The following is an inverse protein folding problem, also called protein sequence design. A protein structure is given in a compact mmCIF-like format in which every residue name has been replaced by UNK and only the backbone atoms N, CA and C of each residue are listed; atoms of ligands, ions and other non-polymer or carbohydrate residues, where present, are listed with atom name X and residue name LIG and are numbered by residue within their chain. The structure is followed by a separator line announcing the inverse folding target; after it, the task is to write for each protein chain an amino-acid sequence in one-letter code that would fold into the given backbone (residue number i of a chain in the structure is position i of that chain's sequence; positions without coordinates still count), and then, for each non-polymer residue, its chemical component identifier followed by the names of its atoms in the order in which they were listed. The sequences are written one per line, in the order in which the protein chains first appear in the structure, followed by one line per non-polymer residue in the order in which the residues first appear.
data_IF_924583518962
#
_entry.id   IF_924583518962
#
_cell.length_a   1.000
_cell.length_b   1.000
_cell.length_c   1.000
_cell.angle_alpha   90.00
_cell.angle_beta   90.00
_cell.angle_gamma   90.00
#
_symmetry.space_group_name_H-M   'P 1'
#
loop_
_entity.id
_entity.type
_entity.pdbx_description
1 polymer ?
#
# COMPACT_ATOMS: atom_id res chain seq x y z
N UNK A 1 19.26 7.73 19.06
CA UNK A 1 17.81 8.09 18.22
C UNK A 1 16.45 7.86 18.39
N UNK A 2 15.57 8.20 18.28
CA UNK A 2 14.06 7.99 18.96
C UNK A 2 12.95 7.58 17.92
N UNK A 3 12.16 6.82 18.81
CA UNK A 3 10.96 6.82 17.93
C UNK A 3 9.27 7.65 18.98
N UNK A 4 8.65 8.24 18.06
CA UNK A 4 7.89 9.47 18.56
C UNK A 4 6.10 8.62 18.01
N UNK A 5 5.44 8.22 19.06
CA UNK A 5 4.16 7.74 18.56
C UNK A 5 3.12 8.55 19.57
N UNK A 6 1.93 9.11 18.71
CA UNK A 6 0.70 9.69 18.97
C UNK A 6 -0.38 8.54 19.38
N UNK A 7 -0.85 8.79 20.63
CA UNK A 7 -1.96 8.23 20.57
C UNK A 7 -3.21 8.96 20.96
N UNK A 8 -4.45 8.73 20.24
CA UNK A 8 -5.29 9.59 20.64
C UNK A 8 -6.36 8.80 21.63
N UNK A 9 -7.04 9.78 22.58
CA UNK A 9 -8.07 9.07 23.49
C UNK A 9 -9.22 9.66 23.72
N UNK A 10 -10.62 9.08 23.42
CA UNK A 10 -11.58 9.62 23.49
C UNK A 10 -11.52 10.46 24.88
N UNK A 11 -12.88 11.43 25.09
CA UNK A 11 -12.89 12.42 26.27
C UNK A 11 -13.07 11.68 27.21
N UNK A 12 -13.89 10.69 27.47
CA UNK A 12 -13.93 10.03 28.91
C UNK A 12 -12.47 9.18 29.55
N UNK A 13 -11.75 9.19 28.61
CA UNK A 13 -10.02 8.46 29.56
C UNK A 13 -9.37 9.37 29.92
N UNK A 14 -8.60 9.26 30.92
CA UNK A 14 -7.74 10.05 31.45
C UNK A 14 -6.15 9.83 30.67
N UNK A 15 -5.83 10.58 29.63
CA UNK A 15 -4.93 10.65 28.41
C UNK A 15 -3.86 11.15 29.38
N UNK A 16 -3.67 11.14 30.39
CA UNK A 16 -2.46 11.47 31.34
C UNK A 16 -1.87 10.27 31.86
N UNK A 17 -2.81 9.69 32.08
CA UNK A 17 -2.40 8.54 33.13
C UNK A 17 -2.17 7.46 32.19
N UNK A 18 -2.87 7.16 31.27
CA UNK A 18 -2.54 5.99 30.05
C UNK A 18 -1.43 6.15 29.58
N UNK A 19 -0.97 7.51 28.75
CA UNK A 19 0.01 8.01 28.58
C UNK A 19 1.23 7.30 29.45
N UNK A 20 1.28 7.64 30.51
CA UNK A 20 2.25 7.42 31.47
C UNK A 20 2.39 5.62 31.80
N UNK A 21 1.36 4.91 31.80
CA UNK A 21 1.16 3.77 31.77
C UNK A 21 1.65 3.08 30.67
N UNK A 22 1.35 3.77 29.53
CA UNK A 22 1.93 2.83 28.09
C UNK A 22 3.53 3.81 27.93
N UNK A 23 3.99 4.42 28.19
CA UNK A 23 5.48 4.95 28.42
C UNK A 23 6.35 3.95 29.39
N UNK A 24 5.85 3.44 30.68
CA UNK A 24 6.53 2.58 31.69
C UNK A 24 6.35 1.51 30.96
N UNK A 25 4.84 0.52 30.78
CA UNK A 25 4.27 -0.47 30.75
C UNK A 25 4.96 -1.10 29.93
N UNK A 26 5.17 -0.27 28.54
CA UNK A 26 5.21 -1.14 27.00
C UNK A 26 7.23 -0.80 27.06
N UNK A 27 7.98 -0.45 27.62
CA UNK A 27 9.43 -0.40 28.27
C UNK A 27 10.04 -0.59 29.14
N UNK A 28 10.27 -0.33 30.52
CA UNK A 28 10.95 -1.22 31.64
C UNK A 28 9.68 -1.65 32.00
N UNK A 29 8.25 -2.15 31.78
CA UNK A 29 6.91 -2.72 32.12
C UNK A 29 6.44 -2.79 33.69
N UNK A 30 7.66 -2.18 34.35
CA UNK A 30 7.46 -1.43 35.94
C UNK A 30 8.22 -0.63 35.98
N UNK A 31 8.21 0.09 37.17
CA UNK A 31 9.22 1.45 37.49
C UNK A 31 9.13 1.44 39.34
N UNK A 32 9.99 0.99 39.76
CA UNK A 32 10.02 1.02 41.20
C UNK A 32 11.43 0.67 41.96
N UNK A 33 11.44 1.36 43.16
CA UNK A 33 12.61 1.19 43.92
C UNK A 33 13.57 0.12 44.17
N UNK A 34 13.11 -0.92 43.92
CA UNK A 34 13.58 -2.29 43.99
C UNK A 34 14.97 -2.72 43.22
N UNK A 35 15.54 -1.61 42.40
CA UNK A 35 15.98 -1.70 41.68
C UNK A 35 16.98 -0.41 40.66
N UNK A 36 16.63 0.82 42.66
CA UNK A 36 17.77 1.82 42.55
C UNK A 36 18.90 2.27 42.23
N UNK A 37 19.79 1.16 42.43
CA UNK A 37 21.28 0.74 42.14
C UNK A 37 21.72 0.78 41.04
N UNK A 38 20.52 0.54 39.81
CA UNK A 38 20.73 0.45 38.32
C UNK A 38 19.99 1.27 37.81
N UNK A 39 19.51 2.72 38.30
CA UNK A 39 18.61 3.48 38.19
C UNK A 39 18.98 4.33 36.76
N UNK A 40 20.21 4.82 36.72
CA UNK A 40 20.96 5.58 35.46
C UNK A 40 20.45 4.35 34.24
N UNK A 41 20.79 3.62 34.21
CA UNK A 41 20.96 1.95 33.42
C UNK A 41 19.45 2.10 32.89
N UNK A 42 18.70 1.83 33.90
CA UNK A 42 16.68 1.72 33.36
C UNK A 42 16.62 2.90 32.73
N UNK A 43 16.69 3.91 33.23
CA UNK A 43 16.17 5.06 32.97
C UNK A 43 16.37 5.68 31.29
N UNK A 44 17.47 4.73 30.69
CA UNK A 44 18.02 4.75 29.19
C UNK A 44 16.92 3.79 28.64
N UNK A 45 16.31 3.36 29.35
CA UNK A 45 15.24 2.42 28.04
C UNK A 45 13.43 2.38 28.76
N UNK A 46 13.76 3.89 29.15
CA UNK A 46 11.94 4.32 29.90
C UNK A 46 11.16 5.23 28.61
N UNK A 47 10.46 4.62 28.47
CA UNK A 47 9.68 5.85 27.32
C UNK A 47 9.59 6.99 28.20
N UNK A 48 8.80 8.17 27.56
CA UNK A 48 8.68 9.32 27.97
C UNK A 48 7.64 9.88 27.62
N UNK A 49 6.28 10.85 28.47
CA UNK A 49 5.30 11.22 27.98
C UNK A 49 5.70 12.79 27.51
N UNK A 50 6.20 12.90 26.26
CA UNK A 50 7.02 14.45 25.68
C UNK A 50 5.87 15.62 25.58
N UNK A 51 4.29 15.24 25.56
CA UNK A 51 3.12 16.36 25.45
C UNK A 51 1.54 15.61 25.34
N UNK A 52 0.76 16.23 25.58
CA UNK A 52 -0.05 16.12 25.70
C UNK A 52 -1.46 17.27 24.84
N UNK A 53 -1.96 16.89 23.83
CA UNK A 53 -2.94 18.18 23.41
C UNK A 53 -4.22 17.80 23.69
N UNK A 54 -5.18 18.50 23.37
CA UNK A 54 -6.25 18.56 23.04
C UNK A 54 -7.09 18.67 21.82
N UNK A 55 -7.41 17.96 21.21
CA UNK A 55 -8.43 18.53 19.97
C UNK A 55 -9.77 18.86 19.90
N UNK A 56 -10.38 19.70 19.01
CA UNK A 56 -11.64 20.57 18.43
C UNK A 56 -12.57 19.77 19.22
N UNK A 57 -12.70 17.97 19.04
CA UNK A 57 -13.90 17.40 19.14
C UNK A 57 -13.74 16.81 21.02
N UNK A 58 -12.66 16.87 21.64
CA UNK A 58 -12.65 16.90 22.85
C UNK A 58 -12.13 15.66 23.05
N UNK A 59 -11.26 14.80 21.98
CA UNK A 59 -10.13 14.23 22.09
C UNK A 59 -8.90 14.75 22.87
N UNK A 60 -7.81 13.63 23.38
CA UNK A 60 -6.58 14.20 23.77
C UNK A 60 -5.35 13.17 23.07
N UNK A 61 -4.49 13.61 22.11
CA UNK A 61 -3.55 13.10 21.55
C UNK A 61 -2.17 13.16 22.78
N UNK A 62 -1.76 12.35 23.45
CA UNK A 62 -0.55 12.00 23.73
C UNK A 62 0.68 11.85 23.15
N UNK A 63 1.63 12.34 23.19
CA UNK A 63 2.80 12.09 22.70
C UNK A 63 4.07 11.20 23.30
N UNK A 64 3.96 10.36 22.97
CA UNK A 64 5.36 9.47 23.60
C UNK A 64 6.50 8.92 22.82
N UNK A 65 7.82 9.17 23.47
CA UNK A 65 8.52 9.16 22.87
C UNK A 65 9.52 7.37 23.75
N UNK A 66 10.20 6.72 22.37
CA UNK A 66 10.52 5.85 23.17
C UNK A 66 11.82 5.46 22.54
N UNK A 67 12.95 5.00 23.15
CA UNK A 67 14.34 4.94 22.99
C UNK A 67 14.08 3.47 22.22
N UNK A 68 15.11 4.08 21.05
CA UNK A 68 15.16 3.38 19.90
C UNK A 68 16.01 1.86 20.14
N UNK A 69 17.16 1.87 20.86
CA UNK A 69 17.78 0.96 21.75
C UNK A 69 17.28 -0.34 22.22
N UNK A 70 15.77 -0.39 22.74
CA UNK A 70 14.43 -1.10 22.89
C UNK A 70 14.39 -1.96 21.67
N UNK A 71 14.07 -1.41 20.72
CA UNK A 71 13.54 -2.26 19.54
C UNK A 71 14.89 -2.75 18.37
N UNK A 72 14.55 -3.84 17.94
CA UNK A 72 15.46 -4.36 16.40
C UNK A 72 15.06 -3.50 15.45
N UNK A 73 15.67 -2.96 14.49
CA UNK A 73 15.70 -2.25 13.31
C UNK A 73 14.89 -2.88 11.89
N UNK A 74 13.70 -3.68 12.64
CA UNK A 74 12.24 -3.98 11.99
C UNK A 74 10.95 -3.56 12.76
N UNK A 75 9.61 -3.71 11.61
CA UNK A 75 8.18 -3.58 11.97
C UNK A 75 7.63 -4.14 13.16
N UNK A 76 7.91 -5.64 13.36
CA UNK A 76 7.55 -6.29 14.47
C UNK A 76 7.78 -6.18 15.76
N UNK A 77 9.26 -5.81 16.10
CA UNK A 77 9.69 -5.47 17.34
C UNK A 77 8.95 -4.01 17.64
N UNK A 78 9.16 -3.37 16.60
CA UNK A 78 8.63 -1.87 16.50
C UNK A 78 7.12 -2.48 17.54
N UNK A 79 5.87 -2.93 16.35
CA UNK A 79 5.04 -3.11 16.62
C UNK A 79 4.32 -3.37 17.75
N UNK A 80 5.45 -4.47 18.40
CA UNK A 80 5.09 -5.43 20.04
C UNK A 80 5.58 -4.48 21.28
N UNK A 81 6.59 -3.33 20.95
CA UNK A 81 6.85 -1.94 22.09
C UNK A 81 5.86 -1.16 21.81
N UNK A 82 4.98 -0.76 20.60
CA UNK A 82 4.47 0.50 20.90
C UNK A 82 2.71 -0.11 21.26
N UNK A 83 2.70 -1.08 20.90
CA UNK A 83 1.10 -1.29 20.93
C UNK A 83 0.61 -2.80 20.89
N UNK A 84 1.67 -3.88 21.26
CA UNK A 84 1.51 -5.01 21.64
C UNK A 84 0.67 -5.46 22.79
N UNK A 85 1.46 -5.47 24.01
CA UNK A 85 -0.26 -5.67 25.22
C UNK A 85 -1.03 -4.55 25.04
N UNK A 86 -0.72 -3.51 25.17
CA UNK A 86 -1.65 -1.96 24.95
C UNK A 86 -2.94 -1.67 23.74
N UNK A 87 -2.72 -3.03 23.18
CA UNK A 87 -3.69 -3.21 21.73
C UNK A 87 -5.06 -3.73 22.57
N UNK A 88 -4.46 -4.43 23.75
CA UNK A 88 -5.61 -5.36 24.62
C UNK A 88 -6.44 -4.49 25.69
N UNK A 89 -5.73 -2.84 25.80
CA UNK A 89 -6.15 -2.06 26.92
C UNK A 89 -7.26 -1.46 26.69
N UNK A 90 -7.96 -1.72 25.99
CA UNK A 90 -9.69 -0.75 25.58
C UNK A 90 -8.88 0.40 24.61
N UNK A 91 -9.66 1.45 25.11
CA UNK A 91 -9.49 2.64 24.42
C UNK A 91 -8.35 3.39 24.31
N UNK A 92 -7.60 3.52 22.94
CA UNK A 92 -6.40 4.30 23.02
C UNK A 92 -5.98 4.17 21.66
N UNK A 93 -6.02 4.95 20.28
CA UNK A 93 -5.44 4.67 18.93
C UNK A 93 -4.35 4.80 18.72
N UNK A 94 -3.53 4.33 18.21
CA UNK A 94 -2.02 4.86 17.46
C UNK A 94 -2.87 5.59 16.21
N UNK A 95 -2.45 7.12 16.42
CA UNK A 95 -2.50 8.31 15.38
C UNK A 95 -1.01 8.45 14.30
N UNK A 96 -0.55 8.28 14.75
CA UNK A 96 1.00 8.31 14.78
C UNK A 96 2.13 7.93 14.82
N UNK A 97 3.32 7.48 14.07
CA UNK A 97 4.06 6.80 14.44
C UNK A 97 5.85 7.78 13.91
N UNK A 98 6.53 8.09 14.06
CA UNK A 98 7.86 8.75 13.79
C UNK A 98 8.75 8.27 13.79
N UNK A 99 9.74 7.59 12.64
CA UNK A 99 10.63 6.76 12.80
C UNK A 99 11.83 7.62 12.42
N UNK A 100 12.97 7.61 12.83
CA UNK A 100 14.51 8.10 11.76
C UNK A 100 13.91 7.60 10.48
N UNK A 101 14.50 7.91 9.50
CA UNK A 101 15.31 8.32 8.24
C UNK A 101 15.20 6.49 7.91
N UNK A 102 16.69 6.16 8.91
CA UNK A 102 17.20 4.84 8.87
C UNK A 102 16.69 3.69 9.26
N UNK A 103 15.20 4.12 9.81
CA UNK A 103 15.09 2.88 10.55
C UNK A 103 13.84 1.98 9.93
N UNK A 104 13.83 0.59 9.71
CA UNK A 104 13.75 -0.21 8.54
C UNK A 104 14.09 -0.38 7.53
N UNK A 105 13.43 -0.96 6.51
CA UNK A 105 13.43 -1.51 5.11
C UNK A 105 13.10 -0.78 4.35
N UNK A 106 14.16 -0.09 3.02
CA UNK A 106 13.45 0.68 2.36
C UNK A 106 12.63 0.21 1.07
N UNK A 107 12.52 0.64 0.42
CA UNK A 107 11.93 0.40 -1.07
C UNK A 107 12.82 0.17 -1.88
N UNK A 108 12.94 -0.84 -2.70
CA UNK A 108 14.11 -1.06 -3.73
C UNK A 108 14.26 -0.46 -4.75
N UNK A 109 13.20 -0.20 -5.47
CA UNK A 109 13.04 0.17 -6.52
C UNK A 109 12.23 1.39 -6.53
N UNK A 110 11.00 1.47 -5.62
CA UNK A 110 10.18 2.57 -5.41
C UNK A 110 9.51 3.43 -6.63
N UNK A 111 9.09 4.46 -6.50
CA UNK A 111 8.37 5.37 -7.34
C UNK A 111 9.93 5.58 -9.11
N UNK A 112 11.41 5.75 -8.58
CA UNK A 112 11.99 5.93 -9.54
C UNK A 112 12.47 5.03 -9.88
N UNK A 113 12.53 3.59 -9.89
CA UNK A 113 12.78 2.76 -10.24
C UNK A 113 11.85 1.84 -11.11
N UNK A 114 10.56 1.65 -10.96
CA UNK A 114 9.27 1.40 -11.24
C UNK A 114 9.25 2.37 -12.42
N UNK A 115 9.42 3.58 -12.08
CA UNK A 115 9.15 4.49 -13.49
C UNK A 115 10.20 4.17 -14.62
N UNK A 116 11.85 3.92 -14.25
CA UNK A 116 12.71 3.38 -14.70
C UNK A 116 12.62 2.16 -15.80
N UNK A 117 11.87 0.85 -15.44
CA UNK A 117 11.72 -0.20 -15.75
C UNK A 117 10.42 0.20 -16.56
N UNK A 118 9.42 0.87 -16.54
CA UNK A 118 8.49 0.76 -17.56
C UNK A 118 8.86 2.08 -18.66
N UNK A 119 9.82 3.03 -18.58
CA UNK A 119 10.42 3.89 -19.33
C UNK A 119 8.95 5.34 -19.44
N UNK A 120 8.52 5.66 -18.18
CA UNK A 120 7.10 6.24 -18.14
C UNK A 120 7.41 7.68 -17.08
N UNK A 121 7.38 8.91 -17.53
CA UNK A 121 8.04 9.53 -16.33
C UNK A 121 7.00 10.96 -16.35
N UNK A 122 6.28 11.15 -17.33
CA UNK A 122 5.44 12.18 -17.55
C UNK A 122 4.33 12.29 -17.44
N UNK A 123 3.24 10.69 -16.83
CA UNK A 123 2.18 10.89 -16.34
C UNK A 123 1.72 9.88 -15.46
N UNK A 124 0.44 9.76 -15.14
CA UNK A 124 0.60 8.66 -13.86
C UNK A 124 0.51 7.47 -14.87
N UNK A 125 0.78 6.41 -13.98
CA UNK A 125 0.84 4.70 -14.07
C UNK A 125 -0.81 4.24 -14.43
N UNK A 126 -1.14 3.35 -15.14
CA UNK A 126 -2.60 3.22 -15.25
C UNK A 126 -2.29 1.57 -15.14
N UNK A 127 -2.76 1.07 -13.45
CA UNK A 127 -3.40 -0.30 -13.76
C UNK A 127 -4.30 -1.13 -13.68
N UNK A 128 -4.50 -2.18 -14.24
CA UNK A 128 -5.36 -3.15 -14.69
C UNK A 128 -5.45 -4.69 -12.51
N UNK A 129 -6.53 -4.97 -12.84
CA UNK A 129 -6.66 -5.76 -12.06
C UNK A 129 -6.94 -7.13 -12.93
N UNK A 130 -6.94 -8.31 -12.85
CA UNK A 130 -7.48 -9.35 -13.39
C UNK A 130 -8.91 -9.75 -12.88
N UNK A 131 -9.89 -9.51 -13.91
CA UNK A 131 -11.23 -10.03 -13.19
C UNK A 131 -12.03 -10.56 -14.58
N UNK A 132 -12.44 -11.80 -14.65
CA UNK A 132 -12.92 -12.61 -13.71
C UNK A 132 -11.44 -12.91 -12.38
N UNK A 133 -11.45 -12.96 -11.15
CA UNK A 133 -10.34 -13.44 -10.55
C UNK A 133 -9.94 -14.88 -10.29
N UNK A 134 -10.85 -15.49 -10.19
CA UNK A 134 -11.07 -17.15 -10.06
C UNK A 134 -12.15 -17.63 -11.19
N UNK A 135 -11.35 -18.83 -11.29
CA UNK A 135 -12.10 -20.04 -12.07
C UNK A 135 -11.54 -19.82 -13.76
N UNK A 136 -10.94 -18.68 -14.06
CA UNK A 136 -9.93 -18.90 -15.48
C UNK A 136 -8.83 -19.52 -15.59
N UNK A 137 -8.35 -20.40 -16.70
CA UNK A 137 -7.27 -21.11 -17.08
C UNK A 137 -5.84 -19.70 -17.32
N UNK A 138 -4.52 -20.82 -16.71
CA UNK A 138 -3.43 -19.39 -17.14
C UNK A 138 -3.52 -18.84 -18.11
N UNK A 139 -4.21 -19.66 -19.44
CA UNK A 139 -4.22 -18.89 -20.85
C UNK A 139 -5.15 -18.24 -20.86
N UNK A 140 -6.23 -17.71 -20.08
CA UNK A 140 -7.42 -17.05 -20.72
C UNK A 140 -6.92 -15.35 -19.69
N UNK A 141 -6.18 -15.59 -18.47
CA UNK A 141 -5.36 -14.46 -18.02
C UNK A 141 -4.36 -13.61 -19.09
N UNK A 142 -3.57 -14.69 -19.82
CA UNK A 142 -2.70 -14.38 -20.50
C UNK A 142 -3.36 -13.35 -21.60
N UNK A 143 -4.82 -13.98 -22.24
CA UNK A 143 -5.18 -13.16 -23.24
C UNK A 143 -5.79 -12.05 -23.05
N UNK A 144 -6.71 -11.59 -21.55
CA UNK A 144 -6.76 -10.71 -21.32
C UNK A 144 -5.52 -9.45 -20.93
N UNK A 145 -4.46 -9.71 -20.37
CA UNK A 145 -3.04 -9.35 -20.43
C UNK A 145 -2.82 -8.93 -21.74
N UNK A 146 -2.89 -9.92 -22.87
CA UNK A 146 -2.72 -9.36 -24.35
C UNK A 146 -3.19 -8.54 -24.76
N UNK A 147 -4.91 -8.24 -24.23
CA UNK A 147 -5.47 -7.17 -24.58
C UNK A 147 -5.93 -5.76 -24.23
N UNK A 148 -4.95 -5.98 -23.15
CA UNK A 148 -5.19 -4.56 -21.97
C UNK A 148 -3.72 -4.08 -22.46
N UNK A 149 -2.30 -4.94 -22.28
CA UNK A 149 -0.83 -4.58 -23.23
C UNK A 149 -0.94 -3.62 -24.16
N UNK A 150 -1.62 -3.93 -24.71
CA UNK A 150 -1.61 -3.35 -26.53
C UNK A 150 -2.14 -2.48 -26.66
N UNK A 151 -3.68 -2.23 -25.72
CA UNK A 151 -4.10 -1.28 -25.60
C UNK A 151 -3.39 -0.10 -25.10
N UNK A 152 -2.24 -0.19 -24.15
CA UNK A 152 -1.33 0.82 -23.37
C UNK A 152 -1.36 0.78 -22.02
N UNK A 153 -2.07 -0.34 -21.46
CA UNK A 153 -1.53 -0.38 -19.91
C UNK A 153 0.20 -0.24 -19.60
N UNK A 154 0.47 -0.08 -18.16
CA UNK A 154 1.54 0.00 -17.72
C UNK A 154 1.47 -0.58 -16.71
N UNK A 155 0.98 -1.68 -15.95
CA UNK A 155 0.91 -2.46 -15.21
C UNK A 155 -0.45 -3.54 -14.79
N UNK A 156 -0.21 -4.53 -14.65
CA UNK A 156 -1.79 -5.64 -13.77
C UNK A 156 -0.92 -5.91 -13.16
N UNK A 157 -2.23 -6.78 -12.09
CA UNK A 157 -1.98 -7.36 -10.94
C UNK A 157 -2.76 -8.54 -11.02
N UNK A 158 -2.18 -9.37 -9.90
CA UNK A 158 -3.09 -10.61 -9.76
C UNK A 158 -4.05 -9.63 -8.87
N UNK A 159 -5.61 -10.35 -8.62
CA UNK A 159 -6.31 -10.24 -7.69
C UNK A 159 -5.58 -10.47 -6.38
N UNK A 160 -6.08 -9.73 -5.17
CA UNK A 160 -5.49 -10.29 -3.30
C UNK A 160 -6.22 -11.75 -3.45
N UNK A 161 -6.89 -12.00 -3.83
CA UNK A 161 -7.34 -13.93 -3.61
C UNK A 161 -7.17 -14.72 -4.59
N UNK A 162 -6.14 -14.19 -5.76
CA UNK A 162 -5.82 -15.52 -6.18
C UNK A 162 -4.65 -16.16 -5.85
N UNK A 163 -4.79 -17.32 -4.89
CA UNK A 163 -3.99 -18.42 -4.34
C UNK A 163 -3.17 -19.08 -5.89
N UNK A 164 -2.15 -19.88 -5.43
CA UNK A 164 -2.12 -20.95 -6.41
C UNK A 164 -2.94 -21.84 -6.38
N UNK A 165 -4.02 -21.89 -7.55
CA UNK A 165 -4.98 -23.07 -7.54
C UNK A 165 -4.82 -23.85 -8.39
N UNK A 166 -5.11 -25.08 -8.85
CA UNK A 166 -5.10 -26.16 -9.60
C UNK A 166 -5.56 -25.27 -11.28
N UNK A 167 -6.45 -24.89 -11.32
CA UNK A 167 -7.13 -23.90 -12.50
C UNK A 167 -6.41 -22.90 -12.91
N UNK A 168 -5.24 -22.66 -12.44
CA UNK A 168 -4.47 -21.55 -12.61
C UNK A 168 -3.34 -21.25 -11.70
N UNK A 169 -2.15 -22.74 -11.88
CA UNK A 169 -1.08 -22.53 -10.84
C UNK A 169 -0.39 -21.05 -11.42
N UNK A 170 0.11 -20.97 -10.16
CA UNK A 170 1.08 -19.41 -9.98
C UNK A 170 2.18 -19.40 -11.29
N UNK A 171 2.70 -20.57 -11.43
CA UNK A 171 4.05 -20.67 -12.32
C UNK A 171 3.38 -21.00 -14.18
N UNK A 172 1.98 -21.73 -13.95
CA UNK A 172 1.99 -21.23 -15.41
C UNK A 172 1.34 -19.92 -15.74
N UNK A 173 0.50 -19.42 -14.79
CA UNK A 173 -0.04 -18.14 -15.24
C UNK A 173 1.04 -17.39 -15.12
N UNK A 174 1.94 -17.38 -14.67
CA UNK A 174 3.40 -16.32 -15.12
C UNK A 174 3.62 -16.96 -16.61
N UNK A 175 4.06 -17.92 -16.65
CA UNK A 175 4.65 -18.33 -17.87
C UNK A 175 3.49 -18.12 -19.32
N UNK A 176 2.72 -18.40 -19.11
CA UNK A 176 1.81 -17.67 -20.54
C UNK A 176 1.64 -16.16 -20.58
N UNK A 177 1.69 -15.36 -19.20
CA UNK A 177 1.63 -14.13 -19.54
C UNK A 177 3.10 -13.50 -19.51
N UNK A 178 4.40 -13.80 -19.44
CA UNK A 178 6.02 -13.52 -19.61
C UNK A 178 5.47 -13.87 -21.16
N UNK A 179 5.19 -15.16 -21.78
CA UNK A 179 5.15 -14.74 -23.50
C UNK A 179 4.14 -13.57 -24.07
N UNK A 180 3.15 -13.20 -23.09
CA UNK A 180 2.51 -11.97 -24.03
C UNK A 180 3.62 -10.77 -23.68
N UNK A 181 4.03 -10.65 -22.34
CA UNK A 181 4.76 -9.64 -21.81
C UNK A 181 5.78 -8.70 -23.13
N UNK A 182 6.37 -10.18 -23.55
CA UNK A 182 7.80 -10.18 -24.41
C UNK A 182 6.86 -9.88 -25.82
N UNK A 183 5.96 -10.41 -25.88
CA UNK A 183 5.30 -10.29 -27.31
C UNK A 183 4.86 -8.45 -27.74
N UNK A 184 4.76 -8.16 -26.23
CA UNK A 184 3.88 -6.51 -26.47
C UNK A 184 5.28 -5.34 -26.45
N UNK A 185 6.62 -5.96 -25.76
CA UNK A 185 8.10 -5.28 -26.15
C UNK A 185 8.75 -5.37 -27.37
N UNK A 186 8.64 -6.69 -27.85
CA UNK A 186 9.22 -7.00 -29.43
C UNK A 186 8.13 -6.34 -30.29
N UNK A 187 6.95 -6.04 -30.18
CA UNK A 187 6.29 -5.19 -31.32
C UNK A 187 5.87 -3.89 -31.11
N UNK A 188 6.05 -3.61 -29.53
CA UNK A 188 5.64 -1.92 -29.44
C UNK A 188 6.74 -1.31 -28.59
N UNK A 189 7.80 -1.83 -28.15
CA UNK A 189 8.98 -1.15 -27.51
C UNK A 189 8.37 -1.01 -26.19
N UNK A 190 7.33 -1.49 -25.60
CA UNK A 190 7.18 -0.79 -24.12
C UNK A 190 6.92 -2.58 -23.18
N UNK A 191 7.61 -1.85 -22.21
CA UNK A 191 7.67 -2.81 -20.99
C UNK A 191 6.22 -2.63 -20.01
N UNK A 192 5.48 -3.80 -19.95
CA UNK A 192 4.69 -3.69 -18.87
C UNK A 192 4.98 -4.43 -17.51
N UNK A 193 4.32 -3.83 -16.18
CA UNK A 193 4.52 -5.26 -15.22
C UNK A 193 3.58 -6.06 -15.02
N UNK A 194 3.80 -6.98 -14.19
CA UNK A 194 2.72 -8.16 -14.26
C UNK A 194 3.25 -8.39 -12.54
N UNK A 195 2.23 -7.98 -11.88
CA UNK A 195 2.40 -8.48 -10.31
C UNK A 195 1.61 -9.89 -9.57
N UNK A 196 2.52 -10.76 -9.15
CA UNK A 196 2.21 -12.15 -9.63
C UNK A 196 2.12 -11.95 -7.85
N UNK A 197 0.51 -12.35 -7.69
CA UNK A 197 0.42 -12.68 -5.84
C UNK A 197 1.22 -13.63 -5.31
N UNK A 198 1.84 -13.38 -4.48
CA UNK A 198 2.87 -14.44 -3.96
C UNK A 198 2.04 -15.03 -2.87
N UNK A 199 0.95 -15.66 -2.64
CA UNK A 199 0.60 -16.05 -1.74
C UNK A 199 0.58 -17.25 -1.73
N UNK A 200 1.01 -18.00 -0.23
CA UNK A 200 1.05 -19.14 -0.10
C UNK A 200 2.03 -19.30 1.31
N UNK A 201 2.35 -20.43 2.06
CA UNK A 201 3.00 -21.11 3.51
C UNK A 201 3.95 -19.58 3.83
N UNK A 202 4.03 -19.36 4.87
CA UNK A 202 4.88 -18.21 5.18
C UNK A 202 6.37 -18.22 5.09
N UNK A 203 6.70 -19.89 5.78
CA UNK A 203 7.60 -20.56 5.39
C UNK A 203 8.36 -20.66 4.26
N UNK A 204 7.70 -20.98 3.22
CA UNK A 204 7.67 -20.95 1.90
C UNK A 204 7.69 -19.62 0.97
N UNK A 205 7.13 -18.57 1.10
CA UNK A 205 7.14 -17.27 0.78
C UNK A 205 8.73 -17.10 0.17
N UNK A 206 9.29 -17.00 0.55
CA UNK A 206 10.88 -16.03 0.08
C UNK A 206 11.30 -17.02 -0.76
N UNK A 207 11.67 -18.74 -0.70
CA UNK A 207 11.75 -19.54 -1.60
C UNK A 207 10.80 -19.05 -2.76
N UNK A 208 9.40 -19.19 -2.83
CA UNK A 208 8.64 -18.71 -4.14
C UNK A 208 8.82 -17.09 -4.89
N UNK A 209 9.47 -16.94 -3.78
CA UNK A 209 9.27 -15.32 -4.69
C UNK A 209 10.63 -15.40 -5.41
N UNK A 210 11.64 -15.91 -5.44
CA UNK A 210 12.95 -16.25 -5.39
C UNK A 210 12.94 -16.84 -6.38
N UNK A 211 11.60 -18.07 -6.75
CA UNK A 211 11.85 -18.93 -7.77
C UNK A 211 10.98 -18.44 -9.02
N UNK A 212 9.53 -17.17 -8.45
CA UNK A 212 8.88 -16.28 -9.33
C UNK A 212 9.84 -15.62 -10.39
N UNK A 213 10.56 -14.82 -9.56
CA UNK A 213 11.78 -13.87 -10.57
C UNK A 213 13.06 -14.44 -10.91
N UNK A 214 13.16 -15.73 -10.62
CA UNK A 214 14.32 -16.43 -11.36
C UNK A 214 13.49 -16.84 -12.63
N UNK A 215 12.19 -17.24 -12.54
CA UNK A 215 11.06 -17.77 -14.09
C UNK A 215 10.86 -16.56 -14.88
N UNK A 216 10.98 -14.78 -14.14
CA UNK A 216 11.04 -14.15 -15.22
C UNK A 216 9.90 -12.99 -14.16
N UNK A 217 9.29 -13.26 -13.36
CA UNK A 217 8.11 -12.47 -13.02
C UNK A 217 9.07 -11.07 -12.48
N UNK A 218 8.34 -9.73 -13.24
CA UNK A 218 9.01 -8.52 -13.37
C UNK A 218 8.11 -7.60 -12.22
N UNK A 219 7.37 -8.58 -11.33
CA UNK A 219 6.96 -7.40 -10.39
C UNK A 219 5.93 -8.79 -9.45
N UNK A 220 6.09 -8.33 -7.51
CA UNK A 220 5.27 -9.34 -6.93
C UNK A 220 4.21 -8.23 -6.37
N UNK A 221 3.16 -9.44 -5.83
CA UNK A 221 1.41 -8.74 -5.06
C UNK A 221 1.97 -9.23 -4.14
N UNK A 222 1.73 -8.65 -2.96
CA UNK A 222 2.23 -9.20 -1.60
C UNK A 222 0.62 -9.04 -0.46
N UNK A 223 0.09 -9.83 -0.26
CA UNK A 223 -0.97 -9.90 1.03
C UNK A 223 -0.24 -9.26 2.42
N UNK A 224 0.69 -8.22 2.79
CA UNK A 224 1.34 -8.01 4.08
C UNK A 224 0.75 -8.21 5.63
N UNK A 225 -0.76 -8.04 5.47
CA UNK A 225 -0.90 -8.24 6.89
C UNK A 225 -1.49 -9.37 6.93
N UNK A 226 -1.94 -10.38 6.50
CA UNK A 226 -2.41 -11.66 6.55
C UNK A 226 -1.19 -12.78 6.64
N UNK A 227 0.29 -11.83 6.47
CA UNK A 227 1.51 -12.43 7.45
C UNK A 227 2.19 -11.64 8.36
N UNK A 228 1.74 -10.58 8.30
CA UNK A 228 2.49 -9.52 8.94
C UNK A 228 4.22 -8.77 8.41
N UNK A 229 4.34 -7.77 8.82
CA UNK A 229 5.04 -6.44 8.14
C UNK A 229 6.98 -7.67 7.77
N UNK A 230 7.15 -8.31 8.36
CA UNK A 230 8.74 -9.48 8.55
C UNK A 230 8.77 -9.93 7.49
N UNK A 231 7.90 -10.35 6.58
CA UNK A 231 7.63 -11.24 5.30
C UNK A 231 8.39 -10.19 3.87
N UNK A 232 7.11 -8.72 4.19
CA UNK A 232 7.67 -8.29 3.47
C UNK A 232 8.89 -7.27 3.27
N UNK A 233 9.60 -7.29 4.74
CA UNK A 233 10.95 -6.82 4.94
C UNK A 233 12.29 -8.18 4.53
N UNK A 234 11.80 -9.22 4.79
CA UNK A 234 12.63 -10.50 4.31
C UNK A 234 12.43 -10.42 2.97
N UNK A 235 11.23 -10.28 2.47
CA UNK A 235 11.33 -10.28 0.67
C UNK A 235 12.12 -8.99 0.35
N UNK A 236 12.00 -7.75 0.73
CA UNK A 236 12.48 -6.76 0.38
C UNK A 236 13.95 -6.20 0.56
N UNK A 237 14.43 -7.23 1.74
CA UNK A 237 15.79 -7.07 1.68
C UNK A 237 16.71 -8.16 0.86
N UNK A 238 16.19 -8.84 0.42
CA UNK A 238 16.31 -10.09 -0.32
C UNK A 238 17.32 -9.85 -1.71
N UNK A 239 18.36 -10.22 -2.22
CA UNK A 239 19.13 -9.63 -3.07
C UNK A 239 18.55 -10.45 -4.66
N UNK A 240 17.92 -11.36 -4.28
CA UNK A 240 17.77 -12.51 -5.40
C UNK A 240 16.40 -12.07 -5.99
N UNK A 241 15.36 -10.89 -4.80
CA UNK A 241 14.11 -10.41 -5.57
C UNK A 241 14.41 -8.93 -5.81
N UNK A 242 14.45 -8.61 -7.19
CA UNK A 242 15.22 -7.75 -7.68
C UNK A 242 14.36 -6.44 -8.57
N UNK A 243 12.78 -7.40 -8.27
CA UNK A 243 11.57 -6.26 -8.80
C UNK A 243 10.94 -6.07 -7.70
N UNK A 244 9.78 -4.93 -8.39
CA UNK A 244 9.20 -4.20 -7.03
C UNK A 244 7.94 -4.98 -6.50
N UNK A 245 8.12 -5.03 -5.40
CA UNK A 245 6.70 -5.47 -4.41
C UNK A 245 5.56 -4.39 -4.07
N UNK A 246 4.65 -5.22 -4.73
CA UNK A 246 3.13 -3.73 -4.63
C UNK A 246 2.51 -4.74 -3.83
N UNK A 247 2.39 -3.74 -1.77
CA UNK A 247 1.72 -4.43 -0.73
C UNK A 247 0.29 -4.01 -1.07
N UNK A 248 -0.38 -5.15 -1.07
CA UNK A 248 -2.00 -5.24 -0.67
C UNK A 248 -2.47 -4.92 0.67
N UNK A 249 -3.47 -4.47 0.90
CA UNK A 249 -3.98 -3.77 2.27
C UNK A 249 -4.64 -4.35 2.65
N UNK A 250 -5.16 -6.01 2.13
CA UNK A 250 -6.07 -7.19 2.63
C UNK A 250 -6.10 -7.25 4.02
N UNK A 251 -6.80 -7.11 4.71
CA UNK A 251 -7.31 -7.57 6.68
C UNK A 251 -6.83 -6.01 7.20
N UNK A 252 -6.45 -5.24 6.45
CA UNK A 252 -5.76 -3.24 7.58
C UNK A 252 -7.43 -3.54 8.17
N UNK A 253 -8.64 -3.31 7.56
CA UNK A 253 -9.71 -3.14 8.45
C UNK A 253 -10.25 -3.84 9.67
N UNK A 254 -9.50 -4.77 10.01
CA UNK A 254 -9.36 -5.74 11.21
C UNK A 254 -8.63 -4.98 12.08
N UNK A 255 -7.29 -4.07 11.98
CA UNK A 255 -6.49 -3.20 12.42
C UNK A 255 -6.92 -1.97 12.62
N UNK A 256 -7.41 -1.18 11.55
CA UNK A 256 -7.29 0.07 11.79
C UNK A 256 -9.24 0.94 11.69
N UNK A 257 -10.03 -0.08 11.34
CA UNK A 257 -11.41 0.84 11.43
C UNK A 257 -12.05 1.06 12.78
N UNK A 258 -11.38 0.36 13.91
CA UNK A 258 -12.22 1.08 15.34
C UNK A 258 -11.83 2.96 15.44
N UNK A 259 -12.77 3.73 15.75
CA UNK A 259 -12.66 4.93 16.11
C UNK A 259 -11.76 4.86 16.94
N UNK A 260 -11.93 4.40 18.00
CA UNK A 260 -10.93 4.35 19.79
C UNK A 260 -10.10 3.56 19.38
N UNK A 261 -9.65 2.60 19.15
CA UNK A 261 -8.78 1.65 19.12
C UNK A 261 -8.51 1.23 17.98
N UNK A 262 -6.95 0.59 17.95
CA UNK A 262 -6.03 -0.02 16.97
C UNK A 262 -5.04 1.13 16.49
N UNK A 263 -4.83 1.07 15.26
CA UNK A 263 -3.90 2.16 14.55
C UNK A 263 -4.68 2.68 13.74
N UNK A 264 -4.06 3.67 13.25
CA UNK A 264 -4.41 4.46 12.09
C UNK A 264 -4.27 4.01 10.53
N UNK A 265 -4.77 4.01 9.71
CA UNK A 265 -4.35 3.46 7.98
C UNK A 265 -3.60 4.23 7.44
N UNK A 266 -3.24 5.55 7.83
CA UNK A 266 -1.94 6.24 7.64
C UNK A 266 -0.65 5.40 8.53
N UNK A 267 -0.78 5.11 9.69
CA UNK A 267 0.13 4.53 10.48
C UNK A 267 0.45 3.19 9.51
N UNK A 268 -0.51 2.30 9.21
CA UNK A 268 -0.55 0.81 9.07
C UNK A 268 -0.16 0.79 7.31
N UNK A 269 -0.49 1.72 6.54
CA UNK A 269 -0.65 1.49 5.10
C UNK A 269 0.50 2.67 4.49
N UNK A 270 0.66 4.00 5.54
CA UNK A 270 1.69 4.82 5.10
C UNK A 270 2.83 4.02 5.81
N UNK A 271 3.26 4.71 6.83
CA UNK A 271 4.51 4.65 7.95
C UNK A 271 4.79 3.17 7.97
N UNK A 272 4.48 2.19 8.12
CA UNK A 272 5.15 0.91 8.17
C UNK A 272 4.96 0.41 7.00
N UNK A 273 4.37 -0.12 5.97
CA UNK A 273 4.68 -0.54 4.58
C UNK A 273 5.76 -0.03 3.97
N UNK A 274 5.83 1.55 3.98
CA UNK A 274 7.34 2.27 3.50
C UNK A 274 8.28 1.62 4.42
N UNK A 275 8.00 1.70 5.87
CA UNK A 275 9.55 1.56 6.23
C UNK A 275 9.75 -0.36 6.44
N UNK A 276 8.92 -1.02 6.09
CA UNK A 276 8.92 -2.55 5.72
C UNK A 276 9.33 -2.24 4.29
N UNK A 277 9.64 -1.72 3.47
CA UNK A 277 10.43 -2.01 2.37
C UNK A 277 9.47 -2.46 1.08
N UNK A 278 8.10 -1.84 0.76
CA UNK A 278 7.17 -1.62 -0.58
C UNK A 278 7.60 -0.45 -1.29
N UNK A 279 7.49 -1.12 -2.47
CA UNK A 279 7.49 -0.31 -3.92
C UNK A 279 6.37 0.64 -3.87
N UNK A 280 5.36 -0.18 -3.77
CA UNK A 280 4.56 0.50 -3.93
C UNK A 280 2.98 0.24 -3.11
N UNK A 281 2.47 0.73 -2.60
CA UNK A 281 1.12 0.31 -1.55
C UNK A 281 -0.38 0.73 -1.88
N UNK A 282 -1.15 -0.03 -1.92
CA UNK A 282 -2.60 -0.27 -2.15
C UNK A 282 -3.39 0.01 -1.16
N UNK A 283 -4.50 1.00 -1.54
CA UNK A 283 -5.17 1.53 -0.56
C UNK A 283 -6.51 1.85 -0.96
N UNK A 284 -7.73 1.68 -0.71
CA UNK A 284 -9.14 2.58 -0.66
C UNK A 284 -8.86 4.19 -0.80
N UNK A 285 -9.40 4.14 -1.90
CA UNK A 285 -9.26 5.81 -2.42
C UNK A 285 -10.84 6.71 -1.56
N UNK A 286 -10.89 7.98 -1.17
CA UNK A 286 -11.59 8.50 -0.50
C UNK A 286 -12.90 8.74 -1.82
N UNK A 287 -13.01 8.62 -2.90
CA UNK A 287 -13.78 8.93 -3.80
C UNK A 287 -14.29 7.74 -4.31
N UNK A 288 -13.82 6.31 -3.60
CA UNK A 288 -14.07 5.09 -4.13
C UNK A 288 -15.57 4.43 -3.94
N UNK A 289 -15.61 3.01 -4.26
CA UNK A 289 -16.67 2.14 -3.54
C UNK A 289 -16.36 1.93 -2.24
N UNK A 290 -15.29 1.96 -1.52
CA UNK A 290 -15.19 1.64 -0.11
C UNK A 290 -15.41 2.91 0.78
N UNK A 291 -15.51 3.28 1.92
CA UNK A 291 -16.02 4.40 2.47
C UNK A 291 -14.25 4.36 3.47
N UNK A 292 -13.75 5.72 3.18
CA UNK A 292 -12.90 5.95 3.71
C UNK A 292 -12.24 7.10 3.47
N UNK A 293 -11.69 7.27 4.71
CA UNK A 293 -11.40 9.28 5.30
C UNK A 293 -10.15 9.31 4.26
N UNK A 294 -10.95 10.81 3.77
CA UNK A 294 -9.91 11.78 2.50
C UNK A 294 -8.67 12.14 3.83
N UNK A 295 -8.78 12.39 4.89
CA UNK A 295 -7.40 12.70 5.90
C UNK A 295 -6.52 11.47 5.70
N UNK A 296 -7.02 10.53 5.94
CA UNK A 296 -6.35 9.15 6.25
C UNK A 296 -5.52 9.69 5.05
N UNK A 297 -6.17 9.45 3.35
CA UNK A 297 -5.92 9.08 2.43
C UNK A 297 -4.78 10.00 2.10
N UNK A 298 -4.67 11.11 2.31
CA UNK A 298 -3.86 12.56 2.18
C UNK A 298 -2.51 12.34 2.54
N UNK A 299 -2.75 11.90 4.53
CA UNK A 299 -1.31 11.51 5.21
C UNK A 299 -0.99 10.14 4.26
N UNK A 300 -1.36 8.80 4.04
CA UNK A 300 -1.12 8.08 3.72
C UNK A 300 -0.07 8.57 1.75
N UNK A 301 -0.86 8.96 0.89
CA UNK A 301 -0.07 9.51 -0.12
C UNK A 301 1.17 10.45 -0.14
N UNK A 302 1.09 11.01 1.36
CA UNK A 302 2.32 12.17 1.65
C UNK A 302 3.52 11.43 2.32
N UNK A 303 3.23 10.35 2.92
CA UNK A 303 4.54 9.46 3.68
C UNK A 303 4.73 8.57 2.63
N UNK A 304 3.73 7.86 1.86
CA UNK A 304 4.74 6.94 1.26
C UNK A 304 5.68 7.77 0.36
N UNK A 305 4.85 8.99 -0.68
CA UNK A 305 5.68 9.87 -1.56
C UNK A 305 7.35 10.24 -0.74
N UNK A 306 6.83 11.09 0.26
CA UNK A 306 8.52 11.11 1.23
C UNK A 306 9.13 10.05 0.66
N UNK A 307 8.90 8.66 1.00
CA UNK A 307 10.06 7.50 0.97
C UNK A 307 9.93 7.46 -0.08
N UNK A 308 9.83 7.75 -0.93
CA UNK A 308 9.72 7.45 -2.80
C UNK A 308 8.99 6.19 -2.85
N UNK A 309 7.92 5.57 -2.40
CA UNK A 309 7.30 4.93 -2.71
C UNK A 309 5.81 4.96 -3.53
N UNK A 310 5.30 4.52 -3.84
CA UNK A 310 4.16 4.89 -4.73
C UNK A 310 2.83 4.82 -4.31
N UNK A 311 2.04 5.43 -4.25
CA UNK A 311 0.90 5.52 -3.36
C UNK A 311 -0.20 5.06 -4.71
N UNK A 312 -1.12 3.89 -4.30
CA UNK A 312 -2.12 3.31 -5.40
C UNK A 312 -3.30 3.04 -4.93
N UNK A 313 -4.13 4.62 -4.98
CA UNK A 313 -5.26 4.88 -5.11
C UNK A 313 -6.28 3.51 -5.29
N UNK A 314 -7.45 3.05 -4.78
CA UNK A 314 -7.62 2.00 -5.04
C UNK A 314 -9.13 2.09 -4.99
N UNK A 315 -10.43 0.88 -5.41
CA UNK A 315 -11.10 0.59 -5.05
C UNK A 315 -12.44 1.88 -5.67
N UNK A 316 -12.71 1.65 -6.73
CA UNK A 316 -13.72 2.53 -7.76
C UNK A 316 -12.96 3.39 -8.41
N UNK A 317 -11.63 3.29 -8.94
CA UNK A 317 -10.94 4.41 -9.58
C UNK A 317 -11.71 4.19 -11.23
N UNK A 318 -12.02 4.96 -11.91
CA UNK A 318 -12.58 5.18 -13.10
C UNK A 318 -12.32 6.01 -14.41
N UNK A 319 -12.23 6.17 -15.27
CA UNK A 319 -11.82 6.95 -16.77
C UNK A 319 -12.28 8.87 -15.42
N UNK A 320 -13.24 8.57 -15.47
CA UNK A 320 -14.24 10.01 -14.97
C UNK A 320 -14.00 10.94 -13.85
N UNK A 321 -12.92 9.93 -12.97
CA UNK A 321 -12.71 10.95 -11.42
C UNK A 321 -10.81 10.91 -11.45
N UNK A 322 -10.50 10.85 -13.07
CA UNK A 322 -8.88 11.10 -12.89
C UNK A 322 -8.65 12.17 -12.77
N UNK A 323 -9.08 13.53 -13.53
CA UNK A 323 -9.04 14.91 -12.95
C UNK A 323 -9.11 15.15 -11.60
N UNK A 324 -9.76 14.57 -10.52
CA UNK A 324 -9.87 14.76 -9.39
C UNK A 324 -8.45 14.22 -8.65
N UNK A 325 -8.18 12.69 -8.77
CA UNK A 325 -6.64 12.19 -8.64
C UNK A 325 -5.32 12.86 -9.02
N UNK A 326 -5.57 13.32 -10.11
CA UNK A 326 -4.32 14.00 -10.92
C UNK A 326 -4.09 15.53 -9.83
N UNK A 327 -5.42 15.82 -9.96
CA UNK A 327 -5.31 17.24 -8.57
C UNK A 327 -4.43 17.11 -6.98
N UNK A 328 -5.11 15.57 -6.40
CA UNK A 328 -4.88 14.95 -5.20
C UNK A 328 -3.29 14.66 -5.29
N UNK A 329 -2.82 13.91 -6.25
CA UNK A 329 -1.88 12.87 -6.29
C UNK A 329 -0.81 13.50 -7.50
N UNK A 330 -0.98 14.25 -8.15
CA UNK A 330 -0.54 14.93 -9.38
C UNK A 330 0.42 13.90 -9.95
N UNK A 331 1.59 13.45 -10.75
CA UNK A 331 1.61 12.27 -11.64
C UNK A 331 2.71 11.01 -11.11
N UNK A 332 2.88 11.85 -9.39
CA UNK A 332 3.43 10.43 -9.08
C UNK A 332 2.59 9.81 -8.24
N UNK A 333 1.41 9.17 -8.87
CA UNK A 333 0.46 7.93 -8.38
C UNK A 333 0.30 6.40 -9.73
N UNK A 334 -0.72 5.59 -9.36
CA UNK A 334 -0.98 4.29 -9.89
C UNK A 334 -2.68 3.90 -9.48
N UNK A 335 -2.75 4.51 -10.80
CA UNK A 335 -4.31 5.12 -11.13
C UNK A 335 -5.08 3.08 -11.40
N UNK A 336 -5.59 2.17 -9.96
CA UNK A 336 -5.85 1.13 -9.85
C UNK A 336 -6.64 0.90 -10.00
N UNK A 337 -7.35 0.59 -11.17
CA UNK A 337 -9.11 0.18 -11.81
C UNK A 337 -9.30 -1.31 -12.46
N UNK A 338 -9.82 -1.89 -11.57
CA UNK A 338 -10.84 -3.13 -11.77
C UNK A 338 -11.89 -2.61 -12.85
N UNK A 339 -12.54 -3.07 -12.29
CA UNK A 339 -13.98 -2.75 -12.79
C UNK A 339 -14.18 -1.37 -14.18
N UNK A 340 -13.41 -0.51 -13.96
CA UNK A 340 -13.46 0.49 -14.30
C UNK A 340 -12.47 0.56 -15.92
N UNK A 341 -11.59 -0.67 -16.23
CA UNK A 341 -11.31 -1.15 -17.52
C UNK A 341 -11.34 -2.51 -17.34
N UNK A 342 -12.04 -3.18 -16.84
CA UNK A 342 -12.70 -4.66 -17.48
C UNK A 342 -13.93 -5.19 -17.56
N UNK A 343 -14.49 -4.45 -16.97
CA UNK A 343 -16.01 -4.15 -17.23
C UNK A 343 -16.36 -3.23 -18.25
N UNK A 344 -15.37 -2.39 -18.99
CA UNK A 344 -15.87 -1.19 -19.50
C UNK A 344 -16.77 -2.09 -20.99
N UNK A 345 -17.93 -0.96 -21.33
CA UNK A 345 -18.99 -1.72 -22.55
C UNK A 345 -18.19 -1.94 -23.82
N UNK A 346 -17.36 -1.46 -24.57
CA UNK A 346 -16.29 -1.63 -25.71
C UNK A 346 -15.31 -2.74 -25.10
N UNK A 347 -15.13 -3.55 -23.86
CA UNK A 347 -14.28 -3.95 -23.19
C UNK A 347 -13.01 -4.06 -22.87
N UNK A 348 -11.69 -4.89 -22.53
CA UNK A 348 -11.15 -4.17 -20.78
C UNK A 348 -9.86 -3.09 -22.16
N UNK A 349 -9.65 -3.40 -23.39
CA UNK A 349 -8.91 -2.56 -24.21
C UNK A 349 -9.19 -1.16 -24.25
N UNK A 350 -10.76 -1.12 -24.77
CA UNK A 350 -11.47 0.05 -24.11
C UNK A 350 -11.36 0.80 -23.44
N UNK A 351 -11.48 0.08 -22.04
CA UNK A 351 -11.19 0.32 -20.33
C UNK A 351 -10.27 1.27 -20.26
N UNK A 352 -8.83 0.20 -20.85
CA UNK A 352 -7.61 1.32 -20.97
C UNK A 352 -7.48 2.53 -21.92
N UNK A 353 -7.90 2.50 -23.33
CA UNK A 353 -8.20 3.42 -23.51
C UNK A 353 -8.95 4.68 -23.10
N UNK A 354 -10.03 4.31 -22.40
CA UNK A 354 -10.49 5.40 -21.69
C UNK A 354 -9.52 6.43 -20.50
N UNK A 355 -9.23 5.45 -19.84
CA UNK A 355 -7.87 6.65 -19.03
C UNK A 355 -6.75 6.83 -19.69
N UNK A 356 -6.37 6.63 -20.97
CA UNK A 356 -5.41 7.47 -21.63
C UNK A 356 -6.22 8.59 -22.19
N UNK A 357 -7.50 8.64 -23.33
CA UNK A 357 -8.24 9.56 -23.46
C UNK A 357 -8.07 11.10 -22.43
N UNK A 358 -8.56 10.06 -20.85
CA UNK A 358 -8.92 11.51 -20.21
C UNK A 358 -7.53 12.06 -19.50
N UNK A 359 -5.95 11.07 -19.48
CA UNK A 359 -5.01 11.69 -19.63
C UNK A 359 -4.88 12.95 -20.76
N UNK A 360 -4.83 12.47 -21.64
CA UNK A 360 -4.90 13.60 -22.80
C UNK A 360 -5.38 14.70 -22.97
N UNK A 361 -6.91 14.71 -22.59
CA UNK A 361 -7.57 15.56 -22.14
C UNK A 361 -7.53 16.96 -21.19
N UNK A 362 -6.88 16.16 -19.95
CA UNK A 362 -6.47 17.68 -18.43
C UNK A 362 -4.97 17.61 -19.18
N UNK A 363 -3.97 17.15 -19.74
CA UNK A 363 -2.96 17.53 -20.66
C UNK A 363 -3.23 18.74 -21.58
N UNK A 364 -4.15 18.36 -22.26
CA UNK A 364 -5.31 19.69 -23.35
C UNK A 364 -5.56 21.20 -22.60
N UNK A 365 -5.86 20.66 -21.47
CA UNK A 365 -7.11 21.78 -20.79
C UNK A 365 -8.16 21.64 -20.88
N UNK A 366 -8.73 20.34 -21.81
CA UNK A 366 -10.45 19.71 -22.07
C UNK A 366 -11.62 19.49 -21.05
N UNK A 367 -12.51 19.92 -21.17
CA UNK A 367 -13.45 19.78 -19.99
C UNK A 367 -13.88 18.30 -20.61
N UNK A 368 -14.30 17.43 -19.30
CA UNK A 368 -14.59 16.60 -19.09
C UNK A 368 -16.62 16.35 -19.04
N UNK A 369 -16.75 17.45 -19.54
CA UNK A 369 -18.45 17.52 -19.67
C UNK A 369 -18.85 16.36 -20.99
N UNK A 370 -19.77 15.40 -20.18
CA UNK A 370 -20.20 14.01 -21.15
C UNK A 370 -20.90 14.95 -22.85
N UNK A 371 -21.54 16.03 -22.74
CA UNK A 371 -22.50 16.30 -23.81
C UNK A 371 -21.17 16.97 -24.86
N UNK A 372 -19.79 17.20 -24.32
CA UNK A 372 -18.69 18.21 -24.82
C UNK A 372 -17.71 16.92 -25.75
N UNK A 373 -18.25 15.58 -24.78
CA UNK A 373 -17.13 14.58 -25.42
C UNK A 373 -17.17 14.18 -26.77
N UNK A 374 -15.91 13.83 -27.60
CA UNK A 374 -16.57 13.01 -28.42
C UNK A 374 -16.69 11.64 -28.84
N UNK A 375 -17.44 10.85 -29.38
CA UNK A 375 -17.24 9.73 -29.37
C UNK A 375 -16.12 9.16 -28.94
N UNK A 376 -16.19 8.24 -28.10
CA UNK A 376 -14.60 7.26 -28.08
C UNK A 376 -14.74 7.02 -26.55
N UNK A 377 -14.08 6.17 -26.23
CA UNK A 377 -14.05 4.73 -25.14
C UNK A 377 -14.28 5.82 -23.58
N UNK A 378 -13.57 7.38 -23.47
CA UNK A 378 -13.70 7.48 -22.22
C UNK A 378 -15.53 8.56 -22.34
N UNK A 379 -15.97 8.57 -23.18
CA UNK A 379 -17.27 9.60 -23.66
C UNK A 379 -17.97 7.72 -22.88
N UNK A 380 -17.73 6.79 -23.05
CA UNK A 380 -19.03 5.11 -23.33
C UNK A 380 -18.65 5.01 -21.37
N UNK A 381 -17.16 5.65 -21.02
CA UNK A 381 -17.02 5.09 -19.31
C UNK A 381 -17.50 6.32 -18.45
N UNK A 382 -17.95 7.42 -19.28
CA UNK A 382 -18.82 8.56 -18.22
C UNK A 382 -20.32 8.07 -18.21
N UNK A 383 -20.47 7.59 -19.40
CA UNK A 383 -21.86 7.91 -19.48
C UNK A 383 -22.63 6.36 -18.47
N UNK A 384 -21.45 5.43 -18.26
CA UNK A 384 -21.97 4.05 -17.82
C UNK A 384 -22.04 4.24 -16.71
N UNK A 385 -20.20 5.23 -15.98
CA UNK A 385 -20.32 4.90 -14.56
C UNK A 385 -20.49 6.90 -13.74
N UNK A 386 -20.28 7.71 -14.58
CA UNK A 386 -20.27 9.00 -14.30
C UNK A 386 -19.49 9.45 -14.28
#
# INVERSE_FOLDING_TARGET
MTIIVDYRFPPAINAEKQAKTIAIGQTAGTWSDRHSHRQEQLQQHLGEVVGIREEADGYKVARVRFPQINVENDIASLLTMIFGKYSMAGAGKVVGVYLPESYGTKAKLGITGIRQRLGVYDRPLVMAIFKPALGLSAQDHADILREVAFAGLDVIKDDEIMADLPVAPTHERLDCCRRVLEEVRQQTGRNVLYAVNVTGKADELQRKARLLVKHGANALLLNVLTYGFSVLEALASDPAIDVPIFAHPAFAGAMCAGSDTGLAYSVVLGTMMAHAGADAVLYPAAYGSLPFDPQEEGKIRDILRDRNVFPVPSAGIRPGIVPQVLGDYGRNVILNAGTGIMDHPSGPASGVRAFFEALARIEAGESFDPANLPEGALKQAIVEWG
#
